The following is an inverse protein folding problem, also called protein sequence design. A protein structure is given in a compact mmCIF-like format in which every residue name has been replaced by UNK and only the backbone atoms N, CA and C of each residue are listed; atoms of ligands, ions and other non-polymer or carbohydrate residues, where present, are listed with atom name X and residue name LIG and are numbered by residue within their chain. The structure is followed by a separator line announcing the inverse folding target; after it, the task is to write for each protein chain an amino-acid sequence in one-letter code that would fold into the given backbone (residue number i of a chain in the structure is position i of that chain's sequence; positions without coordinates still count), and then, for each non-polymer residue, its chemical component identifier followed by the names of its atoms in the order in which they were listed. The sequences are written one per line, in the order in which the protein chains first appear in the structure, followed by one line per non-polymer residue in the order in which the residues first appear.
data_IF_460338498966
#
_entry.id   IF_460338498966
#
_cell.length_a   1.000
_cell.length_b   1.000
_cell.length_c   1.000
_cell.angle_alpha   90.00
_cell.angle_beta   90.00
_cell.angle_gamma   90.00
#
_symmetry.space_group_name_H-M   'P 1'
#
loop_
_entity.id
_entity.type
_entity.pdbx_description
1 polymer ?
#
# COMPACT_ATOMS: atom_id res chain seq x y z
N UNK A 1 5.59 13.28 -9.87
CA UNK A 1 5.67 11.63 -10.03
C UNK A 1 6.01 10.93 -11.23
N UNK A 2 6.78 10.08 -10.74
CA UNK A 2 6.75 9.31 -11.82
C UNK A 2 5.55 8.83 -12.60
N UNK A 3 5.23 8.10 -13.53
CA UNK A 3 4.46 8.00 -14.85
C UNK A 3 3.85 6.42 -13.86
N UNK A 4 2.92 6.08 -14.21
CA UNK A 4 2.56 4.38 -13.95
C UNK A 4 3.10 3.73 -14.81
N UNK A 5 3.36 4.19 -16.20
CA UNK A 5 4.20 3.14 -17.04
C UNK A 5 5.56 3.22 -16.75
N UNK A 6 6.63 4.08 -15.84
CA UNK A 6 7.83 4.13 -15.36
C UNK A 6 7.75 3.33 -14.01
N UNK A 7 6.85 3.06 -13.36
CA UNK A 7 6.39 2.56 -12.16
C UNK A 7 6.28 1.29 -12.42
N UNK A 8 5.63 0.59 -13.37
CA UNK A 8 5.56 -0.70 -13.63
C UNK A 8 6.54 -1.42 -14.02
N UNK A 9 7.25 -0.62 -15.19
CA UNK A 9 8.88 -1.01 -15.53
C UNK A 9 9.62 -0.75 -14.24
N UNK A 10 9.76 -0.15 -13.31
CA UNK A 10 10.42 -0.18 -12.53
C UNK A 10 10.27 -1.42 -11.42
N UNK A 11 8.68 -1.73 -11.05
CA UNK A 11 8.51 -2.83 -10.32
C UNK A 11 8.73 -4.05 -11.03
N UNK A 12 8.20 -4.40 -11.86
CA UNK A 12 8.78 -5.22 -12.67
C UNK A 12 10.29 -5.91 -13.21
N UNK A 13 10.89 -4.64 -13.15
CA UNK A 13 12.69 -4.85 -13.10
C UNK A 13 13.17 -5.15 -11.67
N UNK A 14 13.05 -4.89 -10.48
CA UNK A 14 12.58 -5.14 -9.11
C UNK A 14 12.52 -6.54 -9.17
N UNK A 15 11.41 -6.93 -9.20
CA UNK A 15 10.84 -8.61 -9.25
C UNK A 15 11.74 -9.56 -9.88
N UNK A 16 11.89 -8.99 -11.24
CA UNK A 16 12.90 -9.76 -11.84
C UNK A 16 13.94 -10.42 -11.53
N UNK A 17 14.53 -9.44 -10.28
CA UNK A 17 15.88 -9.46 -9.64
C UNK A 17 15.97 -10.37 -8.97
N UNK A 18 15.07 -11.39 -8.46
CA UNK A 18 13.91 -12.01 -7.52
C UNK A 18 14.23 -13.31 -7.88
N UNK A 19 15.42 -13.93 -7.43
CA UNK A 19 15.89 -15.43 -8.32
C UNK A 19 14.94 -16.83 -7.43
N UNK A 20 14.20 -16.32 -6.66
CA UNK A 20 13.10 -17.41 -6.15
C UNK A 20 12.40 -18.51 -7.40
N UNK A 21 11.97 -19.36 -7.33
CA UNK A 21 11.57 -20.55 -7.80
C UNK A 21 10.12 -20.42 -7.74
N UNK A 22 9.30 -19.96 -8.94
CA UNK A 22 8.11 -19.64 -8.91
C UNK A 22 7.59 -17.88 -9.24
N UNK A 23 9.04 -17.06 -9.33
CA UNK A 23 8.45 -15.59 -9.42
C UNK A 23 7.97 -15.33 -10.82
N UNK A 24 8.22 -15.86 -11.28
CA UNK A 24 7.22 -15.90 -12.95
C UNK A 24 6.33 -16.16 -13.04
N UNK A 25 5.75 -16.83 -12.15
CA UNK A 25 4.23 -17.29 -12.23
C UNK A 25 3.50 -16.15 -11.17
N UNK A 26 3.78 -15.79 -10.13
CA UNK A 26 3.53 -14.65 -9.58
C UNK A 26 3.69 -13.33 -10.53
N UNK A 27 4.45 -12.85 -11.04
CA UNK A 27 4.45 -11.52 -11.59
C UNK A 27 3.35 -11.81 -12.81
N UNK A 28 3.10 -12.97 -13.41
CA UNK A 28 2.23 -13.13 -14.17
C UNK A 28 1.10 -13.22 -13.57
N UNK A 29 1.14 -13.16 -12.74
CA UNK A 29 -0.43 -13.36 -11.70
C UNK A 29 -0.95 -11.92 -11.53
N UNK A 30 -0.01 -10.79 -11.16
CA UNK A 30 -0.20 -9.75 -10.76
C UNK A 30 -0.27 -9.01 -11.95
N UNK A 31 0.26 -9.20 -13.02
CA UNK A 31 0.43 -8.85 -14.35
C UNK A 31 -1.44 -8.48 -15.10
N UNK A 32 -1.60 -10.22 -15.05
CA UNK A 32 -2.79 -10.83 -15.91
C UNK A 32 -4.20 -11.13 -15.33
N UNK A 33 -3.92 -11.19 -13.71
CA UNK A 33 -4.90 -11.68 -12.88
C UNK A 33 -5.43 -10.56 -11.85
N UNK A 34 -5.26 -9.16 -11.60
CA UNK A 34 -5.05 -8.22 -11.16
C UNK A 34 -5.09 -7.05 -11.36
N UNK A 35 -5.52 -6.23 -10.60
CA UNK A 35 -5.63 -4.83 -10.93
C UNK A 35 -4.17 -3.83 -10.17
N UNK A 36 -3.30 -4.75 -9.96
CA UNK A 36 -1.91 -4.12 -9.04
C UNK A 36 -2.12 -3.03 -9.43
N UNK A 37 -1.52 -2.52 -10.67
CA UNK A 37 -1.13 -1.74 -11.38
C UNK A 37 -1.48 -0.31 -11.72
N UNK A 38 -2.79 -1.24 -11.11
CA UNK A 38 -3.94 0.22 -11.87
C UNK A 38 -4.76 0.56 -9.91
N UNK A 39 -4.35 -0.24 -8.89
CA UNK A 39 -5.57 -0.30 -7.90
C UNK A 39 -5.07 1.18 -6.82
N UNK A 40 -5.93 1.31 -6.22
CA UNK A 40 -5.41 2.63 -5.26
C UNK A 40 -5.22 1.88 -4.16
N UNK A 41 -4.33 2.63 -3.48
CA UNK A 41 -3.47 2.35 -2.31
C UNK A 41 -4.16 2.39 -0.89
N UNK A 42 -5.80 3.52 -1.18
CA UNK A 42 -6.11 3.28 -0.10
C UNK A 42 -7.78 3.69 -1.04
N UNK A 43 -8.65 3.89 0.04
CA UNK A 43 -9.96 4.67 -0.68
C UNK A 43 -10.27 5.88 -0.28
N UNK A 44 -9.49 6.49 0.67
CA UNK A 44 -9.68 7.89 0.67
C UNK A 44 -8.61 8.73 1.22
N UNK A 45 -7.24 8.09 1.83
CA UNK A 45 -6.73 8.47 2.47
C UNK A 45 -5.09 8.65 1.23
N UNK A 46 -4.07 7.81 1.50
CA UNK A 46 -2.83 8.48 0.65
C UNK A 46 -2.90 7.43 -0.70
N UNK A 47 -3.01 8.11 -1.47
CA UNK A 47 -2.84 7.56 -3.10
C UNK A 47 -3.84 6.94 -3.32
N UNK A 48 -4.94 7.73 -3.24
CA UNK A 48 -6.66 7.19 -3.69
C UNK A 48 -6.78 7.27 -4.84
N UNK A 49 -5.84 7.26 -5.92
CA UNK A 49 -6.20 7.36 -7.53
C UNK A 49 -5.76 5.99 -8.08
N UNK A 50 -5.92 6.07 -9.51
CA UNK A 50 -5.40 5.16 -10.16
C UNK A 50 -4.00 4.73 -9.99
N UNK A 51 -3.63 3.94 -10.16
CA UNK A 51 -2.12 3.60 -9.40
C UNK A 51 -1.42 3.64 -8.68
N UNK A 52 -1.82 3.78 -7.45
CA UNK A 52 -1.47 4.29 -5.96
C UNK A 52 -0.79 3.50 -5.38
N UNK A 53 -1.72 1.85 -5.08
CA UNK A 53 -1.15 0.76 -5.07
C UNK A 53 0.02 0.74 -5.59
N UNK A 54 0.32 0.66 -6.75
CA UNK A 54 2.16 0.38 -7.08
C UNK A 54 2.75 1.47 -6.73
N UNK A 55 2.61 2.93 -6.93
CA UNK A 55 3.15 3.47 -6.37
C UNK A 55 3.73 3.87 -4.71
N UNK A 56 2.57 3.24 -3.88
CA UNK A 56 3.13 2.54 -2.39
C UNK A 56 3.90 2.15 -2.17
N UNK A 57 4.28 0.77 -2.53
CA UNK A 57 4.57 -0.50 -2.74
C UNK A 57 5.99 0.10 -3.35
N UNK A 58 6.33 0.90 -4.37
CA UNK A 58 7.63 1.42 -4.91
C UNK A 58 8.45 2.42 -3.36
N UNK A 59 7.63 3.74 -3.26
CA UNK A 59 7.81 4.34 -2.21
C UNK A 59 8.14 3.60 -0.56
N UNK A 60 7.04 2.60 -0.09
CA UNK A 60 7.92 1.58 0.76
C UNK A 60 9.92 0.96 0.41
N UNK A 61 9.41 0.08 -0.79
CA UNK A 61 10.94 -0.11 -1.22
C UNK A 61 11.83 0.98 -0.92
N UNK A 62 11.74 1.90 -1.34
CA UNK A 62 12.65 3.05 -1.16
C UNK A 62 13.36 3.76 -0.10
N UNK A 63 11.72 3.34 0.84
CA UNK A 63 12.00 3.90 2.08
C UNK A 63 12.87 2.73 2.90
N UNK A 64 12.63 1.25 3.06
CA UNK A 64 13.47 0.12 3.29
C UNK A 64 14.54 0.01 2.87
N UNK A 65 15.06 0.31 1.75
CA UNK A 65 16.20 0.16 1.63
C UNK A 65 17.19 1.65 1.97
N UNK A 66 16.43 2.15 1.54
CA UNK A 66 17.72 3.91 2.70
C UNK A 66 17.69 3.29 4.21
N UNK A 67 17.17 2.53 4.63
CA UNK A 67 17.27 2.17 6.04
C UNK A 67 19.07 1.51 5.94
N UNK A 68 19.40 0.89 4.88
CA UNK A 68 20.37 0.23 4.94
C UNK A 68 21.67 0.99 5.23
N UNK A 69 21.96 2.73 5.01
CA UNK A 69 22.70 3.15 5.04
C UNK A 69 22.80 3.53 6.90
N UNK A 70 21.33 3.52 7.18
CA UNK A 70 21.31 3.93 8.42
C UNK A 70 21.67 3.53 9.70
N UNK A 71 23.13 4.23 10.82
CA UNK A 71 23.84 3.12 11.49
C UNK A 71 23.23 1.83 12.66
N UNK A 72 21.57 2.64 12.72
CA UNK A 72 20.87 1.78 13.57
C UNK A 72 20.59 0.28 13.16
N UNK A 73 19.83 0.51 11.78
CA UNK A 73 19.65 -0.14 10.58
C UNK A 73 20.38 -1.49 10.37
N UNK A 74 21.52 -0.84 9.40
CA UNK A 74 22.50 -1.55 8.62
C UNK A 74 22.72 -2.77 9.51
N UNK A 75 23.62 -2.83 10.74
CA UNK A 75 23.68 -3.97 11.32
C UNK A 75 22.94 -4.91 11.32
N UNK A 76 21.68 -4.61 11.27
CA UNK A 76 20.29 -5.56 10.84
C UNK A 76 19.70 -6.05 9.45
N UNK A 77 19.65 -4.88 8.93
CA UNK A 77 19.40 -5.32 7.33
C UNK A 77 20.74 -6.01 6.45
N UNK A 78 22.30 -5.59 7.22
CA UNK A 78 22.91 -6.44 6.41
C UNK A 78 22.81 -7.98 5.88
N UNK A 79 22.22 -8.22 7.18
CA UNK A 79 22.40 -9.85 6.93
C UNK A 79 20.67 -10.54 6.44
N UNK A 80 19.97 -9.76 5.77
CA UNK A 80 18.84 -9.62 4.87
C UNK A 80 18.77 -10.17 3.59
N UNK A 81 18.89 -10.74 2.59
CA UNK A 81 18.83 -10.14 1.46
C UNK A 81 18.43 -9.79 0.39
N UNK A 82 18.78 -8.88 -0.38
CA UNK A 82 17.98 -7.57 -1.27
C UNK A 82 16.80 -8.36 -1.55
N UNK A 83 16.86 -9.36 -2.46
CA UNK A 83 15.53 -10.51 -2.75
C UNK A 83 14.93 -9.85 -1.82
N UNK A 84 14.86 -10.28 -0.68
CA UNK A 84 14.05 -10.62 0.82
C UNK A 84 13.02 -9.08 0.67
N UNK A 85 14.12 -8.06 0.89
CA UNK A 85 13.88 -6.63 1.29
C UNK A 85 12.65 -6.35 -0.56
N UNK A 86 12.90 -6.21 -1.43
CA UNK A 86 12.34 -6.64 -2.58
C UNK A 86 11.19 -6.79 -2.33
N UNK A 87 10.65 -8.53 -2.14
CA UNK A 87 9.93 -9.31 -1.49
C UNK A 87 8.64 -8.58 -0.77
N UNK A 88 9.10 -8.21 0.45
CA UNK A 88 8.56 -7.23 1.57
C UNK A 88 8.13 -7.04 1.30
N UNK A 89 8.98 -5.40 0.59
CA UNK A 89 8.49 -4.03 0.46
C UNK A 89 7.26 -4.15 -1.02
N UNK A 90 7.68 -4.64 -1.74
CA UNK A 90 7.19 -4.79 -2.68
C UNK A 90 5.71 -5.36 -2.90
N UNK A 91 5.49 -6.42 -2.11
CA UNK A 91 4.33 -7.47 -1.88
C UNK A 91 3.56 -7.72 -0.53
N UNK A 92 4.06 -6.47 0.38
CA UNK A 92 3.29 -6.27 1.45
C UNK A 92 1.38 -6.48 1.39
N UNK A 93 1.25 -5.51 0.64
CA UNK A 93 -0.22 -5.10 0.05
C UNK A 93 -0.57 -5.72 -0.89
N UNK A 94 0.27 -7.19 -1.14
CA UNK A 94 -0.75 -7.29 -2.70
C UNK A 94 -2.50 -8.10 -1.90
N UNK A 95 -2.63 -8.48 -0.90
CA UNK A 95 -3.60 -8.21 -0.59
C UNK A 95 -4.86 -6.83 -1.15
N UNK A 96 -4.46 -5.93 -1.56
CA UNK A 96 -5.32 -4.81 -1.82
C UNK A 96 -5.04 -4.87 -3.45
N UNK A 97 -4.85 -5.50 -4.58
CA UNK A 97 -5.08 -6.10 -5.41
C UNK A 97 -6.47 -7.09 -5.50
N UNK A 98 -7.39 -6.11 -6.91
CA UNK A 98 -8.77 -6.53 -6.96
C UNK A 98 -9.62 -6.71 -5.49
N UNK A 99 -9.14 -5.36 -4.89
CA UNK A 99 -9.62 -5.48 -3.06
C UNK A 99 -10.80 -3.82 -3.33
N UNK A 100 -10.93 -3.37 -4.65
CA UNK A 100 -11.39 -2.09 -4.61
C UNK A 100 -12.23 -2.19 -5.84
N UNK A 101 -13.48 -1.72 -5.45
CA UNK A 101 -14.04 -1.25 -6.78
C UNK A 101 -14.37 0.85 -6.89
N UNK A 102 -14.52 0.83 -8.13
CA UNK A 102 -15.02 2.33 -8.42
C UNK A 102 -16.76 2.44 -7.92
N UNK A 103 -16.76 3.43 -6.93
CA UNK A 103 -18.11 3.73 -6.75
C UNK A 103 -18.18 5.48 -7.04
N UNK A 104 -18.93 5.91 -6.14
CA UNK A 104 -19.51 7.61 -6.20
C UNK A 104 -20.02 7.81 -4.46
N UNK A 105 -19.46 8.97 -4.02
CA UNK A 105 -20.00 9.46 -3.26
C UNK A 105 -20.18 11.54 -3.13
N UNK A 106 -21.48 11.67 -2.36
CA UNK A 106 -21.75 12.94 -2.35
C UNK A 106 -20.78 13.72 -1.79
N UNK A 107 -20.40 14.63 -1.60
CA UNK A 107 -19.34 15.64 -0.61
C UNK A 107 -19.92 17.13 -1.05
N UNK A 108 -19.97 17.62 0.09
CA UNK A 108 -20.10 19.54 0.10
C UNK A 108 -18.38 19.76 -0.82
N UNK A 109 -18.66 20.67 -1.63
CA UNK A 109 -18.03 21.47 -2.08
C UNK A 109 -18.10 23.27 -1.98
N UNK A 110 -16.98 23.62 -1.38
CA UNK A 110 -17.24 25.20 -0.97
C UNK A 110 -16.24 25.83 -2.34
N UNK A 111 -15.92 25.65 -2.98
CA UNK A 111 -15.19 25.82 -4.24
C UNK A 111 -16.04 26.93 -4.73
N UNK A 112 -15.42 28.14 -5.17
CA UNK A 112 -16.94 29.69 -5.13
C UNK A 112 -16.89 29.67 -6.71
N UNK A 113 -16.24 28.93 -7.67
CA UNK A 113 -16.69 29.29 -8.81
C UNK A 113 -17.80 27.94 -8.87
N UNK A 114 -17.71 26.85 -8.39
CA UNK A 114 -18.67 25.95 -8.76
C UNK A 114 -19.57 26.33 -7.66
N UNK A 115 -19.55 26.77 -6.53
CA UNK A 115 -21.14 27.48 -5.78
C UNK A 115 -21.72 28.26 -6.91
N UNK A 116 -20.87 29.50 -7.52
CA UNK A 116 -21.17 30.45 -7.84
C UNK A 116 -22.16 29.59 -9.74
N UNK A 117 -21.73 29.13 -10.30
CA UNK A 117 -22.19 28.39 -11.04
C UNK A 117 -23.83 27.66 -10.66
N UNK A 118 -23.82 27.51 -9.77
CA UNK A 118 -24.76 26.21 -9.63
C UNK A 118 -26.02 27.03 -9.60
N UNK A 119 -27.08 26.19 -9.78
CA UNK A 119 -28.49 26.98 -9.32
C UNK A 119 -28.74 27.18 -8.43
N UNK A 120 -29.67 27.94 -8.20
CA UNK A 120 -29.85 28.80 -7.13
C UNK A 120 -30.28 27.47 -6.01
N UNK A 121 -31.36 26.73 -6.16
CA UNK A 121 -31.94 25.76 -5.50
C UNK A 121 -30.26 24.48 -5.10
N UNK A 122 -29.75 24.76 -5.49
CA UNK A 122 -28.61 23.59 -5.15
C UNK A 122 -27.13 24.04 -4.22
N UNK A 123 -27.82 25.59 -3.39
CA UNK A 123 -26.79 26.09 -2.98
C UNK A 123 -27.18 26.18 -1.66
N UNK A 124 -26.19 25.78 -0.77
CA UNK A 124 -26.65 25.73 0.87
C UNK A 124 -25.86 26.35 1.29
N UNK A 125 -25.92 26.92 2.49
CA UNK A 125 -25.21 27.31 3.51
C UNK A 125 -25.06 26.94 5.09
N UNK A 126 -23.77 26.59 5.58
CA UNK A 126 -23.33 26.11 6.91
C UNK A 126 -22.25 27.30 7.55
N UNK A 127 -21.59 26.65 8.72
CA UNK A 127 -20.71 27.27 9.54
C UNK A 127 -19.48 27.56 8.39
N UNK A 128 -19.28 26.68 7.28
CA UNK A 128 -17.91 26.72 6.73
C UNK A 128 -18.33 27.38 5.99
N UNK A 129 -19.28 27.92 5.01
CA UNK A 129 -20.00 28.81 4.10
C UNK A 129 -21.03 28.57 3.15
N UNK A 130 -20.99 28.88 1.60
CA UNK A 130 -21.65 28.45 0.42
C UNK A 130 -20.96 27.07 0.37
N UNK A 131 -22.15 26.11 0.24
CA UNK A 131 -21.37 25.11 -0.57
C UNK A 131 -22.70 24.34 -1.29
N UNK A 132 -22.51 23.55 -2.16
CA UNK A 132 -23.15 22.40 -3.36
C UNK A 132 -22.56 21.33 -2.59
N UNK A 133 -23.58 20.27 -3.16
CA UNK A 133 -23.50 18.62 -3.00
C UNK A 133 -22.71 18.61 -4.54
N UNK A 134 -21.59 17.55 -4.51
CA UNK A 134 -21.02 17.40 -5.55
C UNK A 134 -20.75 15.82 -5.22
N UNK A 135 -20.94 15.36 -6.54
CA UNK A 135 -21.00 13.32 -6.56
C UNK A 135 -19.94 13.17 -7.52
N UNK A 136 -18.41 12.60 -6.44
CA UNK A 136 -17.20 12.82 -7.02
C UNK A 136 -17.22 11.14 -7.25
N UNK A 137 -16.02 10.87 -7.87
CA UNK A 137 -16.18 9.63 -7.81
C UNK A 137 -14.93 9.08 -6.48
N UNK A 138 -14.96 7.64 -6.40
CA UNK A 138 -14.63 7.33 -5.02
C UNK A 138 -13.85 5.75 -4.88
N UNK A 139 -13.78 5.11 -3.88
CA UNK A 139 -13.31 3.72 -4.01
C UNK A 139 -13.91 2.98 -2.87
N UNK A 140 -14.86 2.04 -3.05
CA UNK A 140 -15.02 0.98 -1.85
C UNK A 140 -14.49 -0.31 -1.61
N UNK A 141 -14.23 -0.83 -0.70
CA UNK A 141 -13.94 -1.67 -0.54
C UNK A 141 -14.91 -3.18 -0.83
N UNK A 142 -14.64 -3.98 -2.07
CA UNK A 142 -14.82 -5.42 -2.50
C UNK A 142 -14.29 -6.66 -1.41
N UNK A 143 -14.35 -7.19 -0.88
CA UNK A 143 -13.11 -7.75 -0.15
C UNK A 143 -13.70 -9.63 -0.58
N UNK A 144 -13.37 -9.80 -1.53
CA UNK A 144 -13.72 -11.23 -1.53
C UNK A 144 -12.76 -12.33 -0.85
N UNK A 145 -12.12 -12.26 -0.37
CA UNK A 145 -11.30 -12.92 0.55
C UNK A 145 -11.09 -12.22 2.06
N UNK A 146 -11.94 -12.62 3.11
CA UNK A 146 -12.06 -11.85 4.37
C UNK A 146 -10.55 -12.34 5.05
N UNK A 147 -9.71 -11.90 5.04
CA UNK A 147 -8.86 -13.11 5.51
C UNK A 147 -7.91 -11.10 6.45
N UNK A 148 -7.39 -11.74 7.77
CA UNK A 148 -6.41 -10.32 8.11
C UNK A 148 -5.69 -10.03 7.21
N UNK A 149 -5.26 -8.60 6.99
CA UNK A 149 -4.39 -7.55 5.92
C UNK A 149 -3.10 -8.76 5.23
N UNK A 150 -2.11 -8.72 6.50
CA UNK A 150 -1.36 -9.38 6.30
C UNK A 150 -0.86 -10.70 5.90
N UNK A 151 -2.10 -11.53 6.54
CA UNK A 151 -2.22 -12.75 6.07
C UNK A 151 -2.52 -12.94 4.93
N UNK A 152 -3.35 -12.24 4.56
CA UNK A 152 -4.06 -12.49 2.92
C UNK A 152 -3.11 -11.94 1.81
N UNK A 153 -1.59 -10.98 2.22
CA UNK A 153 -0.72 -10.94 1.32
C UNK A 153 0.21 -11.87 1.37
N UNK A 154 0.66 -12.89 2.36
CA UNK A 154 1.49 -13.79 2.98
C UNK A 154 0.79 -15.01 2.14
N UNK A 155 -0.79 -15.41 1.96
CA UNK A 155 -1.01 -16.50 1.40
C UNK A 155 -1.02 -16.14 0.41
N UNK A 156 -1.34 -15.43 -0.56
CA UNK A 156 -1.48 -14.94 -2.15
C UNK A 156 0.23 -15.08 -2.87
N UNK A 157 1.14 -14.34 -2.11
CA UNK A 157 2.58 -14.55 -2.33
C UNK A 157 2.55 -16.07 -2.29
N UNK A 158 2.65 -16.62 -1.10
CA UNK A 158 2.77 -18.31 -1.19
C UNK A 158 2.55 -19.26 -2.06
N UNK A 159 1.74 -19.01 -2.85
CA UNK A 159 0.58 -19.38 -3.66
C UNK A 159 1.55 -19.79 -5.06
N UNK A 160 2.77 -18.95 -5.27
CA UNK A 160 3.45 -18.80 -6.07
C UNK A 160 5.32 -18.84 -5.45
N UNK A 161 5.56 -18.53 -4.44
CA UNK A 161 6.78 -18.02 -3.91
C UNK A 161 7.03 -18.98 -2.62
N UNK A 162 7.94 -19.61 -1.86
CA UNK A 162 8.36 -19.57 -0.67
C UNK A 162 8.85 -18.85 -0.12
N UNK A 163 7.75 -18.20 0.96
CA UNK A 163 8.48 -17.50 1.61
C UNK A 163 9.51 -17.69 2.61
N UNK A 164 10.14 -17.27 3.64
CA UNK A 164 11.17 -16.98 4.48
C UNK A 164 10.63 -16.95 5.75
N UNK A 165 10.43 -17.24 7.27
CA UNK A 165 9.97 -16.69 8.28
C UNK A 165 9.80 -15.56 8.51
N UNK A 166 11.18 -14.86 8.25
CA UNK A 166 11.30 -13.69 8.42
C UNK A 166 10.59 -12.38 7.41
N UNK A 167 10.31 -12.90 5.98
CA UNK A 167 9.43 -12.47 5.87
C UNK A 167 8.25 -12.27 5.51
N UNK A 168 7.43 -13.78 6.16
CA UNK A 168 6.10 -14.23 6.38
C UNK A 168 6.05 -13.44 7.26
N UNK A 169 6.58 -13.02 8.48
CA UNK A 169 6.21 -12.11 9.71
C UNK A 169 6.52 -10.49 9.59
N UNK A 170 7.20 -10.53 8.67
CA UNK A 170 7.72 -9.13 7.96
C UNK A 170 6.33 -8.08 7.37
N UNK A 171 5.96 -9.21 6.55
CA UNK A 171 4.53 -9.23 5.38
C UNK A 171 3.32 -9.10 6.60
N UNK A 172 3.27 -10.16 7.26
CA UNK A 172 2.15 -10.11 8.17
C UNK A 172 1.92 -9.39 9.31
N UNK A 173 3.23 -8.66 9.65
CA UNK A 173 2.54 -7.40 10.69
C UNK A 173 3.14 -6.04 10.25
N UNK A 174 3.48 -6.10 8.92
CA UNK A 174 3.87 -4.36 8.49
C UNK A 174 2.59 -3.38 9.08
N UNK A 175 1.70 -4.05 9.47
CA UNK A 175 0.71 -2.66 9.95
C UNK A 175 0.76 -2.15 11.03
N UNK A 176 1.66 -3.12 12.21
CA UNK A 176 2.04 -2.73 13.34
C UNK A 176 0.99 -2.89 14.11
N UNK A 177 1.27 -1.27 15.27
CA UNK A 177 0.33 -0.72 15.72
C UNK A 177 -1.15 -0.60 15.42
N UNK A 178 -0.89 -0.37 14.30
CA UNK A 178 -2.82 0.12 13.32
C UNK A 178 -2.97 -1.31 13.37
N UNK A 179 -2.82 -2.20 13.79
CA UNK A 179 -3.49 -3.72 13.63
C UNK A 179 -4.45 -3.70 14.49
N UNK A 180 -5.28 -4.61 14.69
CA UNK A 180 -6.23 -4.65 15.98
C UNK A 180 -5.54 -5.32 17.14
N UNK A 181 -6.09 -4.62 18.00
CA UNK A 181 -5.55 -4.36 19.66
C UNK A 181 -4.95 -5.82 20.14
N UNK A 182 -5.81 -6.74 20.05
CA UNK A 182 -5.39 -8.20 20.29
C UNK A 182 -4.21 -8.66 19.33
N UNK A 183 -3.75 -8.06 18.92
CA UNK A 183 -2.34 -8.34 18.00
C UNK A 183 -1.05 -7.54 18.59
N UNK A 184 -1.66 -6.79 19.45
CA UNK A 184 -0.23 -6.01 19.65
C UNK A 184 0.92 -6.61 20.43
N UNK A 185 0.35 -8.15 21.57
CA UNK A 185 1.77 -8.92 21.75
C UNK A 185 2.18 -9.93 21.49
N UNK A 186 1.41 -9.84 20.02
CA UNK A 186 2.31 -10.86 19.05
C UNK A 186 3.41 -10.37 18.10
N UNK A 187 2.65 -8.83 17.70
CA UNK A 187 3.54 -7.65 17.12
C UNK A 187 4.52 -7.72 17.26
N UNK A 188 4.37 -7.03 19.08
CA UNK A 188 5.49 -6.70 19.71
C UNK A 188 7.03 -8.14 19.89
N UNK A 189 6.52 -9.18 19.94
CA UNK A 189 6.89 -10.25 20.11
C UNK A 189 7.94 -10.49 18.57
N UNK A 190 7.10 -10.26 17.44
CA UNK A 190 7.44 -10.48 16.32
C UNK A 190 8.49 -9.87 16.22
N UNK A 191 8.37 -8.22 16.45
CA UNK A 191 9.58 -7.11 16.31
C UNK A 191 10.67 -7.69 16.95
N UNK A 192 10.84 -8.16 17.96
CA UNK A 192 12.29 -8.48 18.78
C UNK A 192 12.51 -9.77 18.13
N UNK A 193 11.76 -10.56 17.79
CA UNK A 193 12.20 -11.92 17.48
C UNK A 193 12.76 -11.44 15.80
N UNK A 194 12.29 -10.90 15.01
CA UNK A 194 12.74 -10.36 13.68
C UNK A 194 12.81 -8.69 13.81
N UNK A 195 13.46 -8.17 13.79
CA UNK A 195 13.17 -6.84 13.73
C UNK A 195 13.16 -6.37 12.30
N UNK A 196 13.53 -6.78 11.26
CA UNK A 196 12.92 -6.61 9.67
C UNK A 196 10.99 -6.47 10.09
N UNK A 197 10.54 -7.40 10.48
CA UNK A 197 8.88 -6.63 11.17
C UNK A 197 9.27 -4.99 11.09
N UNK A 198 9.70 -4.50 12.24
CA UNK A 198 9.79 -3.37 12.62
C UNK A 198 10.41 -2.29 11.47
N UNK A 199 11.16 -2.44 10.35
CA UNK A 199 12.19 -1.81 9.46
C UNK A 199 11.24 -1.44 8.31
N UNK A 200 10.11 -2.75 7.92
CA UNK A 200 9.26 -2.26 7.10
C UNK A 200 7.93 -1.72 7.70
N UNK A 201 7.45 -1.91 8.56
CA UNK A 201 6.32 -1.27 9.63
C UNK A 201 6.97 0.33 9.37
N UNK A 202 8.33 1.17 9.60
CA UNK A 202 8.58 2.22 10.02
C UNK A 202 8.62 2.80 8.13
N UNK A 203 8.93 1.72 7.15
CA UNK A 203 9.28 2.06 5.84
C UNK A 203 7.42 2.77 5.74
N UNK A 204 6.42 1.93 5.63
CA UNK A 204 4.91 2.21 5.06
C UNK A 204 5.02 3.17 6.06
N UNK A 205 5.49 3.60 7.11
CA UNK A 205 4.65 4.74 7.53
C UNK A 205 5.17 6.28 7.60
N UNK A 206 6.98 6.06 6.92
CA UNK A 206 7.41 6.55 6.11
C UNK A 206 7.09 7.20 4.51
N UNK A 207 6.61 6.60 4.15
CA UNK A 207 6.01 5.93 2.32
C UNK A 207 4.29 7.04 2.57
N UNK A 208 3.67 6.55 3.67
CA UNK A 208 2.50 7.01 3.82
C UNK A 208 2.35 8.52 4.33
N UNK A 209 2.99 8.90 5.47
CA UNK A 209 3.06 10.04 6.32
C UNK A 209 3.79 11.17 5.93
N UNK A 210 5.41 10.52 5.00
CA UNK A 210 6.37 11.63 4.46
C UNK A 210 6.24 12.13 2.84
N UNK A 211 6.19 10.69 2.17
CA UNK A 211 5.85 10.64 0.44
C UNK A 211 4.72 11.15 -0.01
N UNK A 212 3.95 10.74 0.78
CA UNK A 212 2.56 10.58 0.39
C UNK A 212 1.19 11.48 0.84
N UNK A 213 1.90 11.90 1.50
CA UNK A 213 1.15 13.08 3.00
C UNK A 213 -0.03 14.15 1.69
N UNK A 214 0.52 14.38 0.65
CA UNK A 214 -0.02 16.12 -0.20
C UNK A 214 -0.58 14.92 -0.95
N UNK A 215 -1.35 13.58 -1.29
CA UNK A 215 -1.63 12.80 -2.43
C UNK A 215 -2.93 12.34 -2.16
#
# INVERSE_FOLDING_TARGET
MSTTQENTARFEALLSSVTRSGIDKLMSYIKNNTDFYTAPASTRFHLACEGGLLQHSLNVYDCLVAKKDSPIWKPILAGIPDESLIIMALLHDLCKANFYMEGTKNQKTYDPEKVAAAEPWQRKHDQAGDYIWETVKTYQVDDQLPLGHGEKSVMLIQCYIRLTMQEVMAIRWHMGFSDAKENYNAIGKAMEKYPVVLALYEADLEATKILEADS
#
